data_IF_514347615964
#
_entry.id   IF_514347615964
#
_cell.length_a   1.000
_cell.length_b   1.000
_cell.length_c   1.000
_cell.angle_alpha   90.00
_cell.angle_beta   90.00
_cell.angle_gamma   90.00
#
_symmetry.space_group_name_H-M   'P 1'
#
loop_
_entity.id
_entity.type
_entity.pdbx_description
1 polymer ?
#
# COMPACT_ATOMS: atom_id res chain seq x y z
N UNK A 1 -5.83 3.10 30.95
CA UNK A 1 -6.78 3.02 30.62
C UNK A 1 -7.94 4.39 30.85
N UNK A 2 -7.12 5.22 30.93
CA UNK A 2 -7.55 7.07 30.44
C UNK A 2 -8.10 6.97 29.86
N UNK A 3 -7.75 7.05 28.10
CA UNK A 3 -7.28 7.81 27.31
C UNK A 3 -8.14 6.69 26.03
N UNK A 4 -7.66 4.98 26.42
CA UNK A 4 -8.10 4.27 25.67
C UNK A 4 -9.00 3.29 26.67
N UNK A 5 -10.07 2.10 25.67
CA UNK A 5 -10.54 1.16 26.61
C UNK A 5 -10.34 -0.11 26.60
N UNK A 6 -9.51 -0.07 25.25
CA UNK A 6 -9.05 -1.51 24.86
C UNK A 6 -7.73 -1.38 24.73
N UNK A 7 -6.35 -2.48 24.34
CA UNK A 7 -5.21 -2.64 23.43
C UNK A 7 -5.29 -2.36 22.14
N UNK A 8 -6.55 -2.47 21.73
CA UNK A 8 -6.48 -2.59 19.96
C UNK A 8 -6.62 -0.84 19.94
N UNK A 9 -7.37 -0.07 21.17
CA UNK A 9 -7.41 1.45 20.67
C UNK A 9 -6.11 2.05 20.48
N UNK A 10 -5.11 1.13 21.55
CA UNK A 10 -3.66 2.14 20.99
C UNK A 10 -2.74 1.59 19.92
N UNK A 11 -3.22 0.84 19.73
CA UNK A 11 -2.67 -0.26 18.03
C UNK A 11 -3.27 0.59 17.09
N UNK A 12 -4.82 1.06 17.10
CA UNK A 12 -5.31 1.94 15.91
C UNK A 12 -4.63 3.33 16.48
N UNK A 13 -4.82 3.70 17.35
CA UNK A 13 -4.19 5.02 17.46
C UNK A 13 -3.06 5.10 16.57
N UNK A 14 -1.40 4.24 17.09
CA UNK A 14 -0.46 3.93 16.41
C UNK A 14 -0.42 3.85 14.97
N UNK A 15 -1.19 3.05 14.38
CA UNK A 15 -1.48 2.97 13.01
C UNK A 15 -1.82 4.18 12.60
N UNK A 16 -2.78 5.14 12.98
CA UNK A 16 -3.46 6.58 12.48
C UNK A 16 -2.06 7.22 12.65
N UNK A 17 -1.23 6.79 13.42
CA UNK A 17 0.00 8.09 13.44
C UNK A 17 0.86 8.08 12.47
N UNK A 18 1.26 6.76 12.29
CA UNK A 18 1.48 6.00 11.16
C UNK A 18 1.76 6.50 9.74
N UNK A 19 -0.02 6.47 9.40
CA UNK A 19 -0.16 6.81 8.60
C UNK A 19 -0.05 8.49 7.79
N UNK A 20 -0.69 9.19 9.32
CA UNK A 20 -0.46 10.34 9.23
C UNK A 20 1.15 10.95 8.97
N UNK A 21 2.03 10.09 9.43
CA UNK A 21 3.30 10.17 9.63
C UNK A 21 3.85 10.39 8.01
N UNK A 22 3.39 9.39 7.38
CA UNK A 22 3.71 8.97 6.03
C UNK A 22 3.14 9.90 5.51
N UNK A 23 1.78 10.12 5.03
CA UNK A 23 1.54 11.45 4.84
C UNK A 23 1.84 12.28 3.98
N UNK A 24 2.55 13.20 5.62
CA UNK A 24 3.39 14.35 5.73
C UNK A 24 5.03 13.61 4.82
N UNK A 25 5.47 12.92 4.70
CA UNK A 25 6.42 12.31 4.43
C UNK A 25 6.19 12.85 2.62
N UNK A 26 5.32 11.93 1.96
CA UNK A 26 5.31 11.93 1.23
C UNK A 26 4.70 13.30 -0.01
N UNK A 27 3.85 14.18 0.84
CA UNK A 27 3.88 15.95 0.68
C UNK A 27 5.49 16.54 0.44
N UNK A 28 5.95 16.22 0.93
CA UNK A 28 7.30 16.92 1.42
C UNK A 28 7.90 16.21 0.14
N UNK A 29 8.27 15.31 -0.12
CA UNK A 29 9.20 14.78 -1.09
C UNK A 29 8.46 15.24 -2.47
N UNK A 30 7.35 14.96 -2.84
CA UNK A 30 6.92 15.41 -3.99
C UNK A 30 6.87 16.41 -4.48
N UNK A 31 6.86 17.77 -3.25
CA UNK A 31 7.20 18.99 -3.05
C UNK A 31 8.87 19.42 -3.17
N UNK A 32 9.48 18.82 -3.39
CA UNK A 32 10.99 18.81 -3.27
C UNK A 32 11.13 17.76 -4.45
N UNK A 33 11.10 17.00 -4.72
CA UNK A 33 11.58 16.04 -5.98
C UNK A 33 11.38 16.00 -7.06
N UNK A 34 10.03 16.67 -7.22
CA UNK A 34 8.64 16.47 -8.62
C UNK A 34 8.69 14.74 -9.33
N UNK A 35 9.17 13.34 -8.30
CA UNK A 35 9.27 12.18 -9.21
C UNK A 35 8.35 12.06 -10.45
N UNK A 36 8.47 11.12 -11.28
CA UNK A 36 7.70 10.92 -12.51
C UNK A 36 7.30 9.28 -12.13
N UNK A 37 6.10 8.84 -12.15
CA UNK A 37 5.40 7.55 -12.24
C UNK A 37 5.47 7.37 -10.62
N UNK A 38 4.94 6.05 -10.21
CA UNK A 38 4.50 5.32 -9.55
C UNK A 38 5.46 4.56 -8.22
N UNK A 39 6.11 3.93 -8.83
CA UNK A 39 7.04 3.11 -8.40
C UNK A 39 8.19 4.06 -7.05
N UNK A 40 8.23 5.49 -7.14
CA UNK A 40 8.85 6.03 -5.50
C UNK A 40 8.07 5.89 -5.02
N UNK A 41 6.78 6.13 -4.88
CA UNK A 41 5.53 6.50 -3.50
C UNK A 41 5.51 4.71 -3.29
N UNK A 42 4.90 3.74 -4.30
CA UNK A 42 4.95 2.74 -3.99
C UNK A 42 6.51 2.07 -2.57
N UNK A 43 7.79 2.44 -3.07
CA UNK A 43 9.18 2.60 -2.76
C UNK A 43 8.97 2.69 -1.21
N UNK A 44 8.50 4.20 -0.65
CA UNK A 44 8.32 4.87 0.30
C UNK A 44 7.70 4.34 1.31
N UNK A 45 6.75 3.83 0.94
CA UNK A 45 5.35 3.26 1.59
C UNK A 45 5.60 1.67 1.82
N UNK A 46 6.36 0.88 1.05
CA UNK A 46 7.25 -0.31 1.13
C UNK A 46 8.19 -0.02 2.63
N UNK A 47 9.20 1.10 2.44
CA UNK A 47 10.25 1.47 3.29
C UNK A 47 9.66 1.66 4.46
N UNK A 48 8.38 2.42 4.51
CA UNK A 48 8.13 2.89 6.04
C UNK A 48 7.61 1.67 6.86
N UNK A 49 6.57 0.69 5.99
CA UNK A 49 6.38 -0.64 6.48
C UNK A 49 7.95 -1.55 7.26
N UNK A 50 9.01 -1.21 6.35
CA UNK A 50 9.63 -1.79 6.96
C UNK A 50 10.23 -1.45 8.00
N UNK A 51 10.45 -0.23 8.51
CA UNK A 51 10.77 0.41 9.29
C UNK A 51 9.84 0.20 10.68
N UNK A 52 8.72 0.19 10.53
CA UNK A 52 7.65 0.04 11.74
C UNK A 52 7.06 -1.27 11.85
N UNK A 53 8.49 -2.39 11.31
CA UNK A 53 7.86 -4.59 11.53
C UNK A 53 6.89 -4.73 12.64
N UNK A 54 7.31 -3.78 14.03
CA UNK A 54 7.11 -4.33 14.99
C UNK A 54 5.83 -3.94 15.14
N UNK A 55 4.89 -2.90 14.67
CA UNK A 55 4.03 -2.16 14.91
C UNK A 55 2.96 -3.56 13.53
N UNK A 56 3.75 -3.97 12.48
CA UNK A 56 2.83 -4.14 11.29
C UNK A 56 2.82 -5.45 12.18
N UNK A 57 3.64 -6.73 12.54
CA UNK A 57 3.64 -7.73 13.13
C UNK A 57 2.49 -7.66 14.48
N UNK A 58 2.20 -6.60 15.14
CA UNK A 58 1.65 -6.44 15.81
C UNK A 58 0.02 -6.01 15.66
N UNK A 59 -0.07 -5.49 14.38
CA UNK A 59 -1.61 -5.61 13.80
C UNK A 59 -2.06 -7.14 13.30
N UNK A 60 -0.98 -7.59 12.52
CA UNK A 60 -1.39 -8.69 12.01
C UNK A 60 -1.44 -9.95 13.31
N UNK A 61 -1.06 -9.77 14.02
CA UNK A 61 -1.46 -10.44 15.45
C UNK A 61 -2.89 -10.31 15.88
N UNK A 62 -2.80 -8.95 16.59
CA UNK A 62 -4.22 -8.80 16.66
C UNK A 62 -5.27 -8.76 15.81
N UNK A 63 -5.38 -9.41 14.84
CA UNK A 63 -6.83 -9.38 13.94
C UNK A 63 -7.20 -7.93 13.30
N UNK A 64 -6.25 -6.49 13.40
CA UNK A 64 -6.71 -5.37 13.10
C UNK A 64 -6.10 -5.17 11.67
N UNK A 65 -6.45 -6.13 10.86
CA UNK A 65 -5.83 -6.53 9.08
C UNK A 65 -6.57 -4.63 8.43
N UNK A 66 -8.25 -5.18 8.85
CA UNK A 66 -9.40 -4.60 7.81
C UNK A 66 -8.58 -2.86 8.48
N UNK A 67 -8.45 -2.36 9.83
CA UNK A 67 -7.59 -1.12 10.23
C UNK A 67 -6.36 -0.58 9.01
N UNK A 68 -5.56 -1.25 8.96
CA UNK A 68 -5.01 -1.29 7.45
C UNK A 68 -5.22 -1.07 6.36
N UNK A 69 -6.20 -1.68 6.00
CA UNK A 69 -6.26 -1.52 4.28
C UNK A 69 -7.45 -0.27 4.40
N UNK A 70 -7.89 0.14 5.80
CA UNK A 70 -8.91 1.29 5.18
C UNK A 70 -7.98 2.73 5.37
N UNK A 71 -6.92 2.31 6.44
CA UNK A 71 -6.17 3.83 6.37
C UNK A 71 -5.21 3.61 4.95
N UNK A 72 -4.86 2.42 4.07
CA UNK A 72 -3.96 2.57 2.75
C UNK A 72 -4.98 3.26 2.15
N UNK A 73 -6.85 2.63 1.87
CA UNK A 73 -7.59 3.38 1.16
C UNK A 73 -7.78 5.45 1.42
N UNK A 74 -7.91 5.59 2.39
CA UNK A 74 -7.64 6.67 3.29
C UNK A 74 -6.32 7.76 2.27
N UNK A 75 -5.22 6.97 2.78
CA UNK A 75 -3.59 7.11 2.08
C UNK A 75 -3.81 7.60 0.42
N UNK A 76 -4.47 6.63 -0.11
CA UNK A 76 -4.74 6.74 -1.81
C UNK A 76 -6.04 7.84 -2.67
N UNK A 77 -7.18 8.15 -1.46
CA UNK A 77 -8.13 8.65 -1.51
C UNK A 77 -7.25 10.62 -1.27
N UNK A 78 -6.80 10.65 -0.38
CA UNK A 78 -5.91 11.79 0.01
C UNK A 78 -4.95 12.16 -1.08
N UNK A 79 -4.33 11.44 -1.78
CA UNK A 79 -3.17 11.52 -2.84
C UNK A 79 -4.13 11.15 -4.21
N UNK A 80 -5.78 11.45 -4.25
CA UNK A 80 -6.42 10.91 -6.03
C UNK A 80 -5.72 11.89 -6.92
N UNK A 81 -5.27 13.29 -6.58
CA UNK A 81 -4.64 14.20 -7.49
C UNK A 81 -3.45 13.85 -7.95
N UNK A 82 -2.57 12.76 -7.72
CA UNK A 82 -0.93 12.62 -7.41
C UNK A 82 -1.37 11.61 -8.63
N UNK A 83 -2.89 10.45 -8.82
CA UNK A 83 -3.00 9.36 -9.54
C UNK A 83 -3.52 9.87 -10.81
N UNK A 84 -4.83 10.27 -10.57
CA UNK A 84 -6.40 10.24 -11.43
C UNK A 84 -6.22 11.18 -12.08
N UNK A 85 -5.55 11.62 -13.09
CA UNK A 85 -5.78 12.82 -14.14
C UNK A 85 -6.54 12.42 -15.72
N UNK A 86 -6.79 11.70 -16.28
CA UNK A 86 -6.49 10.95 -17.30
C UNK A 86 -7.90 10.69 -17.91
N UNK A 87 -9.54 10.04 -16.91
CA UNK A 87 -10.20 9.30 -17.04
C UNK A 87 -11.36 9.93 -16.54
N UNK A 88 -12.24 10.78 -16.42
CA UNK A 88 -13.29 10.74 -15.99
C UNK A 88 -13.85 9.72 -15.05
N UNK A 89 -13.54 9.24 -13.52
CA UNK A 89 -14.11 8.04 -13.38
C UNK A 89 -15.63 7.82 -13.43
N UNK A 90 -15.78 6.57 -13.46
CA UNK A 90 -17.21 6.59 -12.91
C UNK A 90 -16.92 6.13 -11.11
N UNK A 91 -17.14 6.90 -10.34
CA UNK A 91 -16.72 6.90 -8.75
C UNK A 91 -17.05 5.48 -8.54
N UNK A 92 -17.98 4.91 -8.65
CA UNK A 92 -18.34 3.60 -7.92
C UNK A 92 -17.21 2.49 -8.23
N UNK A 93 -16.57 2.37 -9.40
CA UNK A 93 -15.97 2.06 -9.90
C UNK A 93 -14.54 2.44 -9.31
N UNK A 94 -14.16 3.73 -9.43
CA UNK A 94 -12.81 3.66 -8.61
C UNK A 94 -12.63 3.62 -7.27
N UNK A 95 -13.66 3.64 -6.51
CA UNK A 95 -13.67 3.01 -5.10
C UNK A 95 -13.45 1.67 -4.57
N UNK A 96 -14.61 0.67 -5.83
CA UNK A 96 -13.64 -0.74 -6.53
C UNK A 96 -12.58 -0.81 -6.38
N UNK A 97 -12.13 -0.49 -7.23
CA UNK A 97 -10.85 0.16 -7.40
C UNK A 97 -9.14 0.29 -6.37
N UNK A 98 -9.84 1.16 -5.69
CA UNK A 98 -8.90 1.66 -4.57
C UNK A 98 -8.81 0.80 -3.75
N UNK A 99 -10.17 -0.27 -3.35
CA UNK A 99 -10.15 -0.70 -2.70
C UNK A 99 -9.45 -2.70 -2.49
N UNK A 100 -9.46 -2.71 -3.81
CA UNK A 100 -8.74 -4.03 -4.16
C UNK A 100 -7.29 -3.32 -4.23
N UNK A 101 -6.82 -1.92 -4.70
CA UNK A 101 -5.33 -1.62 -4.57
C UNK A 101 -4.57 -2.01 -3.34
N UNK A 102 -5.72 -1.30 -2.65
CA UNK A 102 -5.08 -1.75 -0.77
C UNK A 102 -4.70 -2.61 -0.23
N UNK A 103 -5.99 -3.23 -0.39
CA UNK A 103 -5.94 -5.05 -0.11
C UNK A 103 -5.24 -6.57 -0.50
N UNK A 104 -4.74 -5.43 -1.87
CA UNK A 104 -3.48 -6.36 -2.35
C UNK A 104 -2.25 -5.67 -1.97
N UNK A 105 -1.93 -4.60 -1.75
CA UNK A 105 -0.49 -4.20 -0.99
C UNK A 105 -0.85 -4.58 0.58
N UNK A 106 -2.05 -4.73 1.29
CA UNK A 106 -2.11 -5.46 2.77
C UNK A 106 -1.47 -6.75 2.55
N UNK A 107 -2.31 -7.35 1.71
CA UNK A 107 -1.82 -9.14 1.37
C UNK A 107 -0.78 -9.49 1.00
N UNK A 108 0.21 -8.37 0.08
CA UNK A 108 1.50 -8.60 -0.57
C UNK A 108 2.15 -8.60 0.85
N UNK A 109 2.11 -7.45 2.22
CA UNK A 109 2.82 -7.28 3.21
C UNK A 109 2.38 -8.83 4.10
N UNK A 110 1.69 -9.17 4.09
CA UNK A 110 1.20 -10.71 4.99
C UNK A 110 1.94 -11.75 4.21
N UNK A 111 1.82 -11.46 3.36
CA UNK A 111 2.85 -12.80 2.19
C UNK A 111 4.11 -12.76 2.33
N UNK A 112 4.98 -11.43 2.59
CA UNK A 112 6.18 -11.16 2.64
C UNK A 112 6.53 -11.87 4.11
N UNK A 113 5.84 -11.36 5.39
CA UNK A 113 5.61 -11.59 6.55
C UNK A 113 5.73 -13.03 6.52
N UNK A 114 5.17 -14.05 6.23
CA UNK A 114 4.78 -15.15 6.17
C UNK A 114 6.36 -16.22 5.85
N UNK A 115 6.41 -15.38 4.52
CA UNK A 115 7.71 -16.15 3.53
C UNK A 115 9.13 -15.60 4.21
N UNK A 116 9.27 -15.06 5.61
CA UNK A 116 9.83 -14.21 6.55
C UNK A 116 11.24 -13.42 5.72
N UNK A 117 10.09 -12.08 5.51
CA UNK A 117 10.46 -11.09 4.94
C UNK A 117 12.44 -10.78 4.11
N UNK A 118 12.07 -11.80 3.38
CA UNK A 118 13.51 -11.64 2.25
C UNK A 118 13.48 -10.81 1.63
N UNK A 119 12.36 -10.12 0.65
CA UNK A 119 12.25 -8.92 -0.44
C UNK A 119 12.61 -7.77 0.77
N UNK A 120 13.50 -6.87 -0.35
CA UNK A 120 13.42 -5.64 0.39
C UNK A 120 12.56 -4.52 -0.29
N UNK A 121 12.16 -3.21 0.07
CA UNK A 121 11.23 -2.13 0.03
C UNK A 121 10.86 -2.17 -1.72
N UNK A 122 12.09 -2.21 -2.22
CA UNK A 122 11.92 -2.13 -3.67
C UNK A 122 11.85 -3.09 -4.70
N UNK A 123 12.21 -4.32 -4.07
CA UNK A 123 11.93 -5.52 -4.67
C UNK A 123 10.34 -5.95 -4.55
N UNK A 124 9.78 -5.80 -3.23
CA UNK A 124 8.29 -5.26 -2.97
C UNK A 124 7.54 -4.01 -4.32
N UNK A 125 8.12 -3.65 -3.81
CA UNK A 125 7.42 -2.19 -5.36
C UNK A 125 7.43 -2.52 -6.65
N UNK A 126 7.83 -3.94 -7.21
CA UNK A 126 8.40 -4.11 -8.24
C UNK A 126 7.59 -5.31 -8.26
N UNK A 127 7.28 -6.34 -7.39
CA UNK A 127 6.17 -7.49 -7.38
C UNK A 127 5.06 -6.78 -7.47
N UNK A 128 4.73 -5.54 -6.08
CA UNK A 128 3.39 -5.02 -6.53
C UNK A 128 2.72 -4.65 -8.08
N UNK A 129 3.65 -3.69 -8.67
CA UNK A 129 3.35 -3.75 -9.73
C UNK A 129 3.59 -4.12 -10.89
N UNK A 130 4.15 -5.03 -11.07
CA UNK A 130 4.40 -6.77 -12.28
C UNK A 130 2.62 -7.39 -11.56
N UNK A 131 2.28 -7.65 -10.60
CA UNK A 131 1.55 -8.18 -10.83
C UNK A 131 -0.15 -7.65 -11.06
N UNK A 132 -0.40 -6.31 -10.96
CA UNK A 132 -1.19 -5.71 -11.85
C UNK A 132 -0.96 -6.02 -13.58
N UNK A 133 0.28 -5.59 -13.52
CA UNK A 133 0.52 -5.75 -15.20
C UNK A 133 0.18 -7.74 -15.35
N UNK A 134 0.78 -8.24 -14.83
CA UNK A 134 0.30 -9.75 -15.41
C UNK A 134 -1.15 -10.21 -15.33
N UNK A 135 -1.63 -10.10 -14.59
CA UNK A 135 -3.19 -9.89 -14.10
C UNK A 135 -3.78 -9.55 -15.66
N UNK A 136 -3.81 -7.72 -15.55
CA UNK A 136 -4.12 -7.43 -17.38
C UNK A 136 -3.37 -8.33 -18.08
N UNK A 137 -2.13 -8.66 -18.60
CA UNK A 137 -1.80 -10.07 -19.43
C UNK A 137 -2.74 -10.67 -19.54
N UNK A 138 -2.27 -11.73 -18.16
CA UNK A 138 -3.05 -12.84 -18.11
C UNK A 138 -4.69 -12.81 -18.85
N UNK A 139 -5.28 -11.78 -18.07
CA UNK A 139 -6.77 -11.68 -18.37
C UNK A 139 -7.17 -11.08 -20.13
N UNK A 140 -6.46 -10.12 -20.48
CA UNK A 140 -6.99 -9.59 -22.10
C UNK A 140 -5.49 -9.31 -22.80
N UNK A 141 -4.70 -9.49 -22.27
CA UNK A 141 -2.77 -9.96 -23.22
C UNK A 141 -3.03 -11.62 -23.83
N UNK A 142 -1.80 -11.47 -25.18
CA UNK A 142 -1.62 -13.02 -25.91
C UNK A 142 -0.85 -13.11 -24.83
N UNK A 143 -0.41 -14.60 -24.86
CA UNK A 143 -0.03 -15.35 -23.74
C UNK A 143 1.24 -15.31 -23.68
N UNK A 144 2.10 -14.82 -24.89
CA UNK A 144 3.71 -14.74 -25.16
C UNK A 144 4.16 -13.18 -24.20
N UNK A 145 3.12 -12.76 -23.55
CA UNK A 145 4.02 -11.37 -23.18
C UNK A 145 4.21 -11.45 -21.65
N UNK A 146 3.54 -12.77 -20.94
CA UNK A 146 4.36 -13.19 -19.63
C UNK A 146 5.60 -13.88 -19.71
N UNK A 147 6.34 -13.64 -20.79
CA UNK A 147 7.66 -13.93 -20.51
C UNK A 147 8.79 -12.88 -20.53
N UNK A 148 8.08 -12.29 -19.00
CA UNK A 148 9.26 -10.79 -18.93
C UNK A 148 9.46 -10.96 -17.58
N UNK A 149 10.27 -11.49 -16.83
CA UNK A 149 11.84 -11.31 -17.01
C UNK A 149 12.39 -13.05 -15.64
N UNK A 150 13.22 -13.89 -15.98
CA UNK A 150 14.21 -14.07 -15.35
C UNK A 150 15.09 -13.48 -15.31
#
# INVERSE_FOLDING_TARGET
>A
YRNFSNKNDIITYRIKRFFDEFYQEVINYYSISNPSGELPLIEMFFSEIFKERDLIDTVHKSNLDYIMIEYIVILINNHRELFYKIVKPDITLENYIIEIVASSAWTLIKTWIKGGRKETPFELSKIYLATFKSVNIALFGNKDDLNISR
#
